data_IF_653159703231
#
_entry.id   IF_653159703231
#
_cell.length_a   1.000
_cell.length_b   1.000
_cell.length_c   1.000
_cell.angle_alpha   90.00
_cell.angle_beta   90.00
_cell.angle_gamma   90.00
#
_symmetry.space_group_name_H-M   'P 1'
#
loop_
_entity.id
_entity.type
_entity.pdbx_description
1 polymer ?
#
# COMPACT_ATOMS: atom_id res chain seq x y z
N UNK A 1 -9.87 10.89 19.07
CA UNK A 1 -10.30 11.50 18.43
C UNK A 1 -11.97 11.65 18.60
N UNK A 2 -12.48 12.66 18.77
CA UNK A 2 -14.17 12.65 19.03
C UNK A 2 -14.85 12.10 17.94
N UNK A 3 -15.38 10.82 18.01
CA UNK A 3 -16.10 10.18 16.82
C UNK A 3 -17.61 11.29 17.15
N UNK A 4 -18.12 11.85 18.08
CA UNK A 4 -19.02 12.83 17.47
C UNK A 4 -18.77 13.65 16.22
N UNK A 5 -17.50 14.31 15.78
CA UNK A 5 -17.37 15.25 14.98
C UNK A 5 -17.67 14.65 13.74
N UNK A 6 -17.17 13.74 13.66
CA UNK A 6 -17.95 12.86 12.26
C UNK A 6 -18.98 12.04 11.52
N UNK A 7 -19.71 11.61 12.47
CA UNK A 7 -20.67 10.91 13.05
C UNK A 7 -22.15 11.73 12.22
N UNK A 8 -22.10 12.71 11.26
CA UNK A 8 -23.20 12.85 11.13
C UNK A 8 -23.05 13.78 9.74
N UNK A 9 -22.65 12.92 9.27
CA UNK A 9 -22.02 13.44 7.21
C UNK A 9 -22.99 12.57 6.57
N UNK A 10 -24.58 12.77 6.67
CA UNK A 10 -25.58 13.10 5.95
C UNK A 10 -25.05 14.02 4.56
N UNK A 11 -24.70 15.20 4.64
CA UNK A 11 -23.66 15.66 3.68
C UNK A 11 -22.56 15.44 2.64
N UNK A 12 -22.13 15.69 1.44
CA UNK A 12 -20.79 15.92 1.11
C UNK A 12 -19.99 16.75 1.65
N UNK A 13 -20.77 17.74 2.53
CA UNK A 13 -19.87 18.61 2.87
C UNK A 13 -19.13 17.98 4.38
N UNK A 14 -17.97 18.50 4.76
CA UNK A 14 -17.83 18.59 6.27
C UNK A 14 -18.60 19.66 7.10
N UNK A 15 -18.48 19.35 8.42
CA UNK A 15 -19.04 20.08 9.22
C UNK A 15 -18.40 21.41 9.71
N UNK A 16 -19.46 22.48 9.32
CA UNK A 16 -18.85 23.93 9.36
C UNK A 16 -17.72 24.19 10.60
N UNK A 17 -17.80 23.39 11.40
CA UNK A 17 -16.40 23.62 12.61
C UNK A 17 -15.34 22.77 12.23
N UNK A 18 -15.31 21.83 11.38
CA UNK A 18 -13.87 21.20 11.15
C UNK A 18 -13.42 22.11 9.69
N UNK A 19 -14.39 22.40 8.88
CA UNK A 19 -13.88 23.41 8.18
C UNK A 19 -13.35 24.93 8.23
N UNK A 20 -14.05 25.60 8.81
CA UNK A 20 -13.31 26.68 9.79
C UNK A 20 -11.60 26.09 10.91
N UNK A 21 -11.60 25.18 11.19
CA UNK A 21 -10.69 24.79 11.68
C UNK A 21 -9.52 24.67 11.15
N UNK A 22 -10.21 23.72 9.77
CA UNK A 22 -9.01 23.54 8.68
C UNK A 22 -8.17 24.72 8.32
N UNK A 23 -9.58 25.79 7.76
CA UNK A 23 -9.35 26.95 7.04
C UNK A 23 -8.36 28.09 8.32
N UNK A 24 -8.43 27.47 9.26
CA UNK A 24 -7.78 28.57 10.59
C UNK A 24 -5.89 27.65 10.51
N UNK A 25 -6.17 26.41 10.41
CA UNK A 25 -4.59 25.77 10.03
C UNK A 25 -3.87 26.40 8.71
N UNK A 26 -4.72 26.09 7.82
CA UNK A 26 -3.87 26.49 6.39
C UNK A 26 -3.82 27.91 6.56
N UNK A 27 -4.36 29.14 6.75
CA UNK A 27 -4.41 30.26 7.16
C UNK A 27 -2.96 30.32 7.49
N UNK A 28 -2.80 30.04 9.12
CA UNK A 28 -1.54 30.02 9.73
C UNK A 28 -0.64 29.66 9.31
N UNK A 29 -0.61 28.48 8.34
CA UNK A 29 0.77 28.26 7.46
C UNK A 29 1.19 29.04 6.80
N UNK A 30 0.19 29.58 6.11
CA UNK A 30 0.51 30.29 5.16
C UNK A 30 1.32 31.57 5.71
N UNK A 31 0.96 32.53 6.84
CA UNK A 31 1.46 33.51 7.35
C UNK A 31 2.90 32.80 7.61
N UNK A 32 3.19 31.76 8.46
CA UNK A 32 4.66 30.83 8.57
C UNK A 32 5.01 30.87 7.84
N UNK A 33 4.56 30.94 6.18
CA UNK A 33 5.30 30.18 5.30
C UNK A 33 5.79 31.75 4.28
N UNK A 34 4.84 32.87 4.29
CA UNK A 34 5.23 34.19 4.10
C UNK A 34 6.21 34.84 5.36
N UNK A 35 6.58 34.70 6.63
CA UNK A 35 7.09 35.26 7.12
C UNK A 35 8.37 34.26 7.21
N UNK A 36 8.55 33.30 6.65
CA UNK A 36 10.23 32.36 5.92
C UNK A 36 10.54 32.97 4.89
N UNK A 37 9.73 33.84 3.79
CA UNK A 37 10.29 34.29 2.76
C UNK A 37 10.79 35.76 3.11
N UNK A 38 10.30 36.56 3.94
CA UNK A 38 10.80 37.39 4.33
C UNK A 38 12.34 37.47 5.12
N UNK A 39 12.91 37.87 3.90
CA UNK A 39 14.21 38.40 3.92
C UNK A 39 15.21 39.32 5.63
N UNK A 40 14.38 40.36 6.00
CA UNK A 40 14.62 40.79 7.21
C UNK A 40 14.34 39.59 8.55
N UNK A 41 13.71 38.88 8.13
CA UNK A 41 13.91 37.44 9.45
C UNK A 41 14.85 36.60 9.03
N UNK A 42 15.45 36.27 8.24
CA UNK A 42 16.29 35.52 8.21
C UNK A 42 17.75 36.22 8.90
N UNK A 43 17.70 36.77 8.78
CA UNK A 43 19.05 37.79 10.13
C UNK A 43 18.52 37.24 11.67
N UNK A 44 17.29 36.72 11.88
CA UNK A 44 17.27 36.11 12.89
C UNK A 44 17.57 35.02 12.93
N UNK A 45 19.22 34.64 13.63
CA UNK A 45 20.40 33.57 13.70
C UNK A 45 19.64 32.19 13.48
N UNK A 46 20.28 31.31 13.89
CA UNK A 46 20.50 29.46 13.75
C UNK A 46 19.19 29.02 14.59
N UNK A 47 19.23 29.62 16.07
CA UNK A 47 18.36 29.20 16.71
C UNK A 47 16.78 29.58 16.75
N UNK A 48 16.27 30.54 15.79
CA UNK A 48 15.39 31.04 15.05
C UNK A 48 14.99 29.90 13.95
N UNK A 49 15.82 29.54 13.15
CA UNK A 49 15.31 28.19 12.20
C UNK A 49 15.31 27.30 13.07
N UNK A 50 16.41 26.63 13.51
CA UNK A 50 15.71 25.23 14.22
C UNK A 50 14.51 25.59 14.63
N UNK A 51 14.21 26.30 15.70
CA UNK A 51 12.33 26.12 16.36
C UNK A 51 11.63 26.69 15.64
N UNK A 52 11.68 26.95 14.64
CA UNK A 52 10.42 27.02 13.47
C UNK A 52 10.56 25.51 12.59
N UNK A 53 11.70 25.04 12.09
CA UNK A 53 11.82 24.27 11.80
C UNK A 53 11.04 22.96 12.63
N UNK A 54 11.57 22.99 14.13
CA UNK A 54 10.94 21.80 14.57
C UNK A 54 9.69 21.81 15.03
N UNK A 55 8.91 23.05 15.00
CA UNK A 55 7.40 23.58 14.65
C UNK A 55 7.00 22.76 14.15
N UNK A 56 7.06 22.83 12.74
CA UNK A 56 6.25 22.54 11.45
C UNK A 56 6.60 20.89 11.66
N UNK A 57 7.62 19.97 11.99
CA UNK A 57 7.69 18.62 11.81
C UNK A 57 6.74 18.69 13.08
N UNK A 58 6.19 19.50 14.16
CA UNK A 58 5.62 18.54 15.40
C UNK A 58 3.88 18.98 14.79
N UNK A 59 3.65 20.17 13.61
CA UNK A 59 2.48 20.56 13.16
C UNK A 59 2.10 19.66 12.48
N UNK A 60 2.97 19.10 11.25
CA UNK A 60 3.24 17.52 10.36
C UNK A 60 2.43 16.31 10.89
N UNK A 61 3.22 16.20 12.07
CA UNK A 61 2.88 14.98 12.82
C UNK A 61 2.03 14.95 13.49
N UNK A 62 1.66 15.76 14.61
CA UNK A 62 -0.06 16.25 14.88
C UNK A 62 -1.28 16.23 13.94
N UNK A 63 -0.75 16.89 12.83
CA UNK A 63 -1.92 16.86 11.60
C UNK A 63 -2.51 15.53 11.18
N UNK A 64 -1.04 14.71 11.00
CA UNK A 64 -1.51 13.38 10.23
C UNK A 64 -1.06 13.24 8.91
N UNK A 65 -1.45 12.62 8.39
CA UNK A 65 -0.79 11.81 7.10
C UNK A 65 -1.83 11.05 6.51
N UNK A 66 -2.25 11.40 5.15
CA UNK A 66 -3.34 10.95 4.48
C UNK A 66 -2.70 9.31 3.62
N UNK A 67 -4.06 8.40 4.40
CA UNK A 67 -3.74 6.72 3.74
C UNK A 67 -4.51 6.38 3.10
N UNK A 68 -4.35 5.49 2.14
CA UNK A 68 -5.31 4.88 1.05
C UNK A 68 -4.85 3.85 1.24
N UNK A 69 -6.59 3.45 1.90
CA UNK A 69 -6.73 2.05 1.97
C UNK A 69 -7.69 1.06 0.85
N UNK A 70 -6.90 0.39 0.45
CA UNK A 70 -7.39 -0.39 -0.62
C UNK A 70 -8.06 -2.13 -0.44
N UNK A 71 -9.52 -2.31 -0.42
CA UNK A 71 -10.30 -3.13 -0.05
C UNK A 71 -9.90 -4.33 -1.06
N UNK A 72 -9.91 -5.48 -0.26
CA UNK A 72 -9.81 -7.20 -0.94
C UNK A 72 -11.25 -7.02 -1.43
N UNK A 73 -11.23 -7.85 -2.55
CA UNK A 73 -13.27 -8.50 -3.28
C UNK A 73 -12.97 -9.24 -4.34
N UNK A 74 -11.49 -9.36 -4.57
CA UNK A 74 -11.32 -10.64 -5.52
C UNK A 74 -11.28 -9.35 -6.86
N UNK A 75 -11.90 -9.85 -7.89
CA UNK A 75 -12.44 -8.98 -8.77
C UNK A 75 -12.73 -7.67 -8.69
N UNK A 76 -13.25 -7.01 -7.93
CA UNK A 76 -13.71 -5.85 -7.52
C UNK A 76 -12.38 -5.01 -7.45
N UNK A 77 -11.03 -5.33 -6.97
CA UNK A 77 -9.78 -4.63 -7.27
C UNK A 77 -9.52 -3.96 -8.95
N UNK A 78 -9.97 -4.38 -9.75
CA UNK A 78 -10.18 -3.61 -11.08
C UNK A 78 -10.67 -2.26 -10.89
N UNK A 79 -11.78 -2.09 -9.98
CA UNK A 79 -12.18 -0.57 -10.04
C UNK A 79 -11.10 0.14 -8.58
N UNK A 80 -10.55 -0.13 -7.75
CA UNK A 80 -9.42 0.65 -7.52
C UNK A 80 -8.29 0.86 -8.07
N UNK A 81 -7.90 0.87 -9.30
CA UNK A 81 -7.20 1.19 -10.39
C UNK A 81 -7.90 2.26 -11.19
N UNK A 82 -8.40 2.30 -11.05
CA UNK A 82 -9.59 3.43 -11.58
C UNK A 82 -9.37 4.89 -10.74
N UNK A 83 -9.94 4.55 -9.40
CA UNK A 83 -9.27 5.10 -8.29
C UNK A 83 -8.00 6.16 -8.73
N UNK A 84 -7.39 5.04 -8.32
CA UNK A 84 -5.84 5.20 -8.53
C UNK A 84 -5.26 6.10 -9.55
N UNK A 85 -6.13 6.30 -10.60
CA UNK A 85 -6.08 6.83 -11.94
C UNK A 85 -5.88 8.03 -11.79
N UNK A 86 -7.56 8.42 -11.06
CA UNK A 86 -8.17 10.07 -11.07
C UNK A 86 -7.30 10.21 -9.55
N UNK A 87 -6.55 9.63 -8.94
CA UNK A 87 -6.28 10.48 -7.53
C UNK A 87 -4.50 11.06 -8.24
N UNK A 88 -3.95 10.10 -9.29
CA UNK A 88 -2.81 10.51 -9.83
C UNK A 88 -2.67 11.37 -11.13
N UNK A 89 -3.97 11.73 -11.64
CA UNK A 89 -4.26 12.81 -12.57
C UNK A 89 -4.55 13.98 -11.97
N UNK A 90 -5.20 13.99 -10.81
CA UNK A 90 -5.34 14.98 -9.53
C UNK A 90 -4.01 15.59 -9.40
N UNK A 91 -2.95 14.68 -9.19
CA UNK A 91 -1.87 14.91 -8.23
C UNK A 91 -2.05 14.90 -6.30
N UNK A 92 -3.00 13.73 -6.59
CA UNK A 92 -3.45 13.63 -5.47
C UNK A 92 -3.43 12.12 -4.27
N UNK A 93 -2.65 11.65 -4.88
CA UNK A 93 -2.02 10.24 -5.08
C UNK A 93 -1.41 9.99 -3.61
N UNK A 94 -1.23 9.53 -2.40
CA UNK A 94 -1.21 9.48 -0.74
C UNK A 94 -0.27 9.08 -1.01
N UNK A 95 1.19 9.29 -0.27
CA UNK A 95 2.22 8.35 -0.16
C UNK A 95 2.37 7.15 1.19
N UNK A 96 1.30 6.99 1.77
CA UNK A 96 1.05 6.04 3.02
C UNK A 96 -0.40 5.29 1.89
N UNK A 97 0.18 3.81 1.28
CA UNK A 97 -1.26 2.87 1.18
C UNK A 97 -1.04 1.50 1.47
N UNK A 98 -2.29 0.97 2.14
CA UNK A 98 -2.39 -0.09 3.24
C UNK A 98 -3.45 -1.12 1.54
N UNK A 99 -3.23 -2.35 1.13
CA UNK A 99 -3.78 -3.11 0.30
C UNK A 99 -4.18 -4.37 1.70
N UNK A 100 -5.13 -4.91 1.46
CA UNK A 100 -5.78 -6.74 1.74
C UNK A 100 -6.39 -6.82 0.33
N UNK A 101 -5.45 -8.24 0.51
CA UNK A 101 -6.15 -9.71 -0.34
C UNK A 101 -5.97 -8.43 -1.71
N UNK A 102 -6.97 -8.89 -2.90
CA UNK A 102 -7.16 -8.17 -4.30
C UNK A 102 -6.76 -6.58 -4.20
N UNK A 103 -7.13 -5.84 -3.26
CA UNK A 103 -6.32 -4.71 -2.75
C UNK A 103 -5.02 -4.16 -2.66
N UNK A 104 -3.96 -5.19 -1.91
CA UNK A 104 -2.68 -5.61 -2.35
C UNK A 104 -1.82 -5.38 -3.48
N UNK A 105 -2.89 -5.67 -4.19
CA UNK A 105 -2.10 -5.96 -5.99
C UNK A 105 -2.32 -4.90 -6.32
N UNK A 106 -3.08 -4.30 -6.25
CA UNK A 106 -2.91 -2.56 -6.56
C UNK A 106 -2.21 -1.53 -5.84
N UNK A 107 -1.89 -1.68 -4.85
CA UNK A 107 -1.11 -1.00 -3.57
C UNK A 107 -0.16 -1.13 -3.94
N UNK A 108 0.53 -2.62 -4.18
CA UNK A 108 2.29 -3.22 -4.81
C UNK A 108 2.54 -2.58 -5.65
N UNK A 109 1.64 -2.72 -7.03
CA UNK A 109 2.09 -1.56 -8.10
C UNK A 109 2.02 -0.30 -8.02
N UNK A 110 1.65 0.28 -7.03
CA UNK A 110 1.26 1.87 -7.17
C UNK A 110 2.48 2.13 -6.04
N UNK A 111 2.95 1.46 -5.22
CA UNK A 111 4.26 1.48 -4.28
C UNK A 111 5.71 1.20 -4.93
N UNK A 112 5.61 0.23 -6.11
CA UNK A 112 6.94 -0.02 -7.18
C UNK A 112 7.27 0.61 -7.77
N UNK A 113 6.11 1.66 -8.67
CA UNK A 113 6.49 1.92 -9.73
C UNK A 113 6.06 3.84 -9.24
N UNK A 114 6.50 4.46 -10.06
CA UNK A 114 6.96 6.11 -9.96
C UNK A 114 5.23 6.57 -10.67
N UNK A 115 5.36 7.62 -10.39
CA UNK A 115 4.14 8.38 -11.24
C UNK A 115 4.24 8.39 -12.84
N UNK A 116 5.48 8.33 -13.26
CA UNK A 116 5.53 8.57 -15.28
C UNK A 116 5.73 7.08 -15.01
N UNK A 117 5.86 6.13 -14.34
CA UNK A 117 5.70 5.08 -14.66
C UNK A 117 4.29 4.38 -14.80
N UNK A 118 3.54 4.97 -13.58
CA UNK A 118 2.22 4.77 -13.82
C UNK A 118 1.38 5.14 -14.88
N UNK A 119 1.62 6.20 -15.20
CA UNK A 119 0.98 6.87 -16.44
C UNK A 119 1.10 6.08 -17.79
N UNK A 120 2.51 5.51 -17.89
CA UNK A 120 2.17 4.64 -19.12
C UNK A 120 1.87 3.16 -18.68
N UNK A 121 1.70 2.36 -17.66
CA UNK A 121 0.77 1.35 -17.02
C UNK A 121 -0.92 1.38 -17.35
N UNK A 122 -1.31 2.79 -16.35
CA UNK A 122 -2.68 2.61 -16.45
C UNK A 122 -3.31 3.53 -17.69
N UNK A 123 -2.90 3.11 -18.51
CA UNK A 123 -3.69 3.01 -20.08
C UNK A 123 -4.24 1.97 -20.00
N UNK A 124 -5.64 2.10 -20.76
CA UNK A 124 -6.56 1.70 -21.51
C UNK A 124 -5.78 0.26 -21.89
N UNK A 125 -4.67 0.18 -22.77
CA UNK A 125 -3.82 -0.83 -23.35
C UNK A 125 -3.21 -1.55 -22.09
N UNK A 126 -2.78 -1.14 -21.69
CA UNK A 126 -1.75 -1.86 -20.00
C UNK A 126 -2.42 -2.22 -18.92
N UNK A 127 -3.84 -2.13 -18.66
CA UNK A 127 -4.89 -2.19 -17.92
C UNK A 127 -5.12 -3.53 -18.24
N UNK A 128 -5.64 -3.65 -19.59
CA UNK A 128 -5.77 -4.80 -20.21
C UNK A 128 -4.77 -6.06 -20.46
N UNK A 129 -3.42 -5.72 -19.65
CA UNK A 129 -2.70 -6.68 -20.21
C UNK A 129 -2.51 -7.49 -18.59
N UNK A 130 -2.74 -6.53 -17.36
CA UNK A 130 -2.74 -6.47 -16.22
C UNK A 130 -3.82 -6.81 -15.43
N UNK A 131 -4.88 -6.48 -16.05
CA UNK A 131 -6.10 -7.26 -15.88
C UNK A 131 -6.47 -8.81 -16.23
N UNK A 132 -5.44 -9.31 -16.90
CA UNK A 132 -5.76 -10.66 -17.03
C UNK A 132 -5.26 -11.66 -16.46
N UNK A 133 -5.84 -11.71 -14.83
CA UNK A 133 -5.32 -12.58 -13.66
C UNK A 133 -5.26 -14.16 -13.90
N UNK A 134 -6.13 -15.12 -15.18
CA UNK A 134 -6.12 -16.33 -14.98
C UNK A 134 -5.66 -16.55 -16.88
N UNK A 135 -4.02 -17.05 -17.00
CA UNK A 135 -4.63 -17.64 -18.67
C UNK A 135 -4.28 -18.64 -18.66
N UNK A 136 -4.84 -19.34 -17.38
CA UNK A 136 -5.16 -21.46 -17.28
C UNK A 136 -6.78 -21.33 -17.59
N UNK A 137 -6.96 -22.49 -18.66
CA UNK A 137 -8.09 -23.14 -18.55
C UNK A 137 -8.33 -23.44 -17.65
N UNK A 138 -9.93 -23.32 -17.50
CA UNK A 138 -10.66 -24.33 -16.05
C UNK A 138 -10.98 -25.33 -16.41
N UNK A 139 -10.09 -25.99 -17.15
CA UNK A 139 -10.27 -27.46 -16.98
C UNK A 139 -9.31 -27.64 -16.17
N UNK A 140 -7.74 -27.50 -16.44
CA UNK A 140 -6.33 -27.30 -15.52
C UNK A 140 -6.64 -26.80 -14.35
N UNK A 141 -8.03 -26.08 -13.44
CA UNK A 141 -7.71 -25.80 -12.46
C UNK A 141 -8.69 -26.59 -11.93
N UNK A 142 -9.56 -27.07 -12.91
CA UNK A 142 -10.50 -27.86 -11.15
C UNK A 142 -10.04 -29.50 -11.51
N UNK A 143 -8.53 -29.79 -12.64
CA UNK A 143 -7.87 -31.09 -11.99
C UNK A 143 -6.87 -30.90 -10.90
N UNK A 144 -6.42 -29.34 -10.38
CA UNK A 144 -5.44 -28.91 -9.64
C UNK A 144 -6.42 -29.18 -8.39
N UNK A 145 -7.38 -28.60 -8.52
CA UNK A 145 -8.15 -28.52 -7.10
C UNK A 145 -8.49 -30.23 -7.08
N UNK A 146 -8.88 -30.92 -7.52
CA UNK A 146 -8.68 -32.52 -7.33
C UNK A 146 -7.76 -33.16 -6.95
N UNK A 147 -6.71 -32.87 -7.19
CA UNK A 147 -5.27 -33.35 -6.79
C UNK A 147 -4.86 -32.30 -5.85
N UNK A 148 -4.79 -31.28 -5.67
CA UNK A 148 -4.27 -29.97 -4.67
C UNK A 148 -4.72 -29.93 -3.65
N UNK A 149 -6.00 -29.19 -3.70
CA UNK A 149 -7.36 -28.74 -3.22
C UNK A 149 -7.13 -27.32 -3.20
N UNK A 150 -6.21 -26.95 -4.18
CA UNK A 150 -6.09 -25.39 -4.73
C UNK A 150 -6.84 -25.20 -5.48
N UNK A 151 -7.60 -23.97 -6.13
CA UNK A 151 -7.61 -23.64 -7.87
C UNK A 151 -5.91 -23.04 -8.76
N UNK A 152 -5.87 -22.63 -8.10
CA UNK A 152 -4.60 -21.16 -8.50
C UNK A 152 -2.98 -22.34 -8.19
N UNK A 153 -2.39 -21.93 -8.79
CA UNK A 153 -0.72 -21.94 -8.80
C UNK A 153 0.07 -20.96 -8.06
N UNK A 154 0.51 -21.69 -6.91
CA UNK A 154 1.21 -20.12 -6.39
C UNK A 154 2.09 -19.79 -7.05
N UNK A 155 3.30 -20.77 -7.51
CA UNK A 155 4.35 -20.30 -8.32
C UNK A 155 4.73 -19.65 -9.65
N UNK A 156 2.99 -20.11 -10.42
CA UNK A 156 2.79 -18.85 -11.41
C UNK A 156 2.28 -18.05 -11.30
N UNK A 157 1.06 -17.69 -10.21
CA UNK A 157 0.69 -16.66 -9.22
C UNK A 157 2.28 -15.34 -9.18
N UNK A 158 3.28 -16.01 -8.56
CA UNK A 158 4.42 -15.37 -7.95
C UNK A 158 5.30 -14.83 -9.04
N UNK A 159 5.51 -15.60 -10.27
CA UNK A 159 6.39 -15.15 -11.01
C UNK A 159 5.40 -13.89 -11.64
N UNK A 160 4.03 -13.97 -11.91
CA UNK A 160 2.61 -12.98 -12.72
C UNK A 160 3.52 -12.15 -11.76
N UNK A 161 2.79 -11.73 -10.24
CA UNK A 161 3.25 -10.62 -9.68
C UNK A 161 4.32 -9.82 -9.88
N UNK A 162 5.53 -10.89 -9.96
CA UNK A 162 6.54 -10.47 -10.10
C UNK A 162 7.18 -9.26 -11.25
N UNK A 163 6.36 -10.18 -12.39
CA UNK A 163 6.43 -9.23 -13.83
C UNK A 163 5.69 -8.15 -14.26
N UNK A 164 4.40 -8.11 -13.60
CA UNK A 164 3.49 -7.39 -13.88
C UNK A 164 3.38 -6.19 -12.78
N UNK A 165 3.44 -6.39 -11.60
CA UNK A 165 3.00 -5.77 -10.50
C UNK A 165 3.98 -5.51 -9.41
N UNK A 166 5.07 -6.24 -9.41
CA UNK A 166 6.14 -5.61 -7.88
C UNK A 166 7.40 -5.40 -8.19
N UNK A 167 7.90 -5.36 -10.14
CA UNK A 167 9.14 -5.25 -10.24
C UNK A 167 9.96 -6.13 -9.66
N UNK A 168 9.90 -7.37 -10.27
CA UNK A 168 10.78 -8.60 -9.26
C UNK A 168 10.36 -8.43 -8.14
N UNK A 169 11.61 -9.29 -7.76
CA UNK A 169 12.20 -9.33 -6.41
C UNK A 169 11.62 -7.91 -4.96
N UNK A 170 11.17 -7.15 -5.66
CA UNK A 170 11.40 -5.69 -5.35
C UNK A 170 11.03 -5.69 -3.60
N UNK A 171 11.47 -5.26 -2.66
CA UNK A 171 11.25 -5.18 -0.80
C UNK A 171 11.07 -4.01 -0.81
N UNK A 172 9.96 -4.20 0.39
CA UNK A 172 9.37 -3.19 1.00
C UNK A 172 10.42 -2.01 1.38
N UNK A 173 11.43 -1.94 1.41
CA UNK A 173 12.28 -1.01 1.51
C UNK A 173 12.99 -1.08 0.44
N UNK A 174 13.30 -1.21 -1.03
CA UNK A 174 13.36 -1.33 -2.28
C UNK A 174 12.58 -0.35 -2.72
N UNK A 175 10.99 -0.85 -2.60
CA UNK A 175 10.01 0.20 -2.93
C UNK A 175 9.82 1.65 -2.58
N UNK A 176 9.94 1.98 -1.31
CA UNK A 176 10.09 3.02 -0.57
C UNK A 176 10.89 3.86 -1.34
N UNK A 177 12.26 3.38 -1.04
CA UNK A 177 13.51 4.03 -2.09
C UNK A 177 13.14 4.46 -3.10
N UNK A 178 12.56 3.66 -3.98
CA UNK A 178 12.23 4.23 -5.41
C UNK A 178 11.42 5.08 -5.60
N UNK A 179 10.46 5.33 -4.59
CA UNK A 179 9.19 6.03 -4.84
C UNK A 179 9.24 7.01 -3.75
N UNK A 180 9.36 6.57 -2.67
CA UNK A 180 9.11 7.44 -1.06
C UNK A 180 7.40 6.92 -0.86
N UNK A 181 6.79 6.09 -1.87
CA UNK A 181 5.37 5.52 -1.02
C UNK A 181 6.12 4.68 0.19
N UNK A 182 5.00 4.44 1.07
CA UNK A 182 4.84 3.29 1.85
C UNK A 182 3.39 2.41 1.83
N UNK A 183 4.00 0.91 1.72
CA UNK A 183 3.48 -0.10 1.16
C UNK A 183 2.86 -0.70 2.60
N UNK A 184 1.56 -0.98 2.73
CA UNK A 184 1.35 -1.67 3.87
C UNK A 184 0.41 -2.79 3.54
N UNK A 185 0.46 -3.92 3.80
CA UNK A 185 -0.17 -5.19 3.42
C UNK A 185 -0.81 -6.11 4.32
N UNK A 186 -1.86 -6.27 4.50
CA UNK A 186 -1.87 -7.22 6.00
C UNK A 186 -2.54 -8.37 5.33
N UNK A 187 -1.74 -9.91 6.29
CA UNK A 187 -1.77 -11.03 6.13
C UNK A 187 -2.38 -11.65 7.78
N UNK A 188 -2.50 -12.93 7.79
CA UNK A 188 -2.71 -13.75 8.80
C UNK A 188 -1.51 -14.91 8.84
N UNK A 189 -1.34 -15.18 9.90
CA UNK A 189 -0.76 -16.61 10.25
C UNK A 189 -1.60 -17.88 10.01
N UNK A 190 -1.14 -18.76 9.03
CA UNK A 190 -2.18 -19.86 8.84
C UNK A 190 -1.75 -20.66 10.04
N UNK A 191 -2.80 -21.18 10.99
CA UNK A 191 -2.18 -22.29 11.56
C UNK A 191 -3.41 -21.92 13.32
N UNK A 192 -3.13 -22.64 14.21
CA UNK A 192 -3.98 -23.26 15.12
C UNK A 192 -4.65 -21.66 16.15
N UNK A 193 -5.92 -21.45 16.11
CA UNK A 193 -6.60 -20.61 16.37
C UNK A 193 -6.57 -18.87 16.09
N UNK A 194 -6.67 -18.57 14.70
CA UNK A 194 -6.66 -17.41 14.40
C UNK A 194 -5.63 -16.31 14.54
N UNK A 195 -4.67 -16.29 14.23
CA UNK A 195 -3.38 -15.71 14.50
C UNK A 195 -3.91 -14.31 14.40
N UNK A 196 -2.84 -12.99 15.32
CA UNK A 196 -3.92 -11.73 14.98
C UNK A 196 -3.12 -11.32 13.50
N UNK A 197 -3.96 -10.71 13.04
CA UNK A 197 -3.51 -9.74 11.61
C UNK A 197 -2.39 -9.33 11.84
N UNK A 198 -0.85 -9.50 10.95
CA UNK A 198 -0.27 -8.80 10.43
C UNK A 198 0.06 -7.59 9.45
N UNK A 199 0.71 -6.49 10.02
CA UNK A 199 1.01 -5.20 8.46
C UNK A 199 2.53 -5.94 8.42
N UNK A 200 2.52 -6.28 6.97
CA UNK A 200 4.11 -6.03 6.36
C UNK A 200 4.26 -4.66 5.74
N UNK A 201 5.34 -4.26 6.26
CA UNK A 201 5.78 -3.05 5.52
C UNK A 201 7.39 -2.81 5.68
N UNK A 202 7.97 -1.68 5.36
CA UNK A 202 9.33 -1.21 5.53
C UNK A 202 9.82 -1.03 6.85
N UNK A 203 8.60 -0.38 7.47
CA UNK A 203 9.35 -0.91 9.18
C UNK A 203 9.50 -2.10 9.53
N UNK A 204 8.84 -3.04 9.25
CA UNK A 204 8.60 -4.15 10.43
C UNK A 204 8.98 -5.16 9.63
N UNK A 205 9.24 -5.67 7.60
CA UNK A 205 9.50 -6.50 7.39
C UNK A 205 10.55 -5.53 5.74
N UNK A 206 11.30 -4.74 6.25
CA UNK A 206 11.57 -4.74 4.86
C UNK A 206 12.38 -5.46 4.19
N UNK A 207 12.61 -5.93 4.54
CA UNK A 207 13.71 -7.04 3.37
C UNK A 207 12.43 -7.94 2.76
N UNK A 208 11.27 -8.34 3.12
CA UNK A 208 10.68 -9.05 3.03
C UNK A 208 9.97 -8.91 1.15
N UNK A 209 9.83 -9.88 0.05
CA UNK A 209 10.13 -9.81 -0.92
C UNK A 209 8.43 -9.40 -0.91
N UNK A 210 7.72 -8.17 -1.94
CA UNK A 210 6.78 -7.72 -1.75
C UNK A 210 5.46 -8.40 -2.55
N UNK A 211 5.89 -9.09 -3.82
CA UNK A 211 5.01 -10.27 -4.83
C UNK A 211 4.85 -11.61 -3.48
N UNK A 212 5.65 -11.75 -2.69
CA UNK A 212 5.57 -13.24 -1.43
C UNK A 212 4.03 -12.43 -0.72
N UNK A 213 4.29 -11.31 -0.27
CA UNK A 213 3.33 -10.21 0.45
C UNK A 213 2.29 -10.59 -0.10
N UNK A 214 2.07 -9.85 -1.08
CA UNK A 214 0.55 -10.22 -1.78
C UNK A 214 0.02 -10.95 -2.70
N UNK A 215 0.68 -12.09 -2.31
CA UNK A 215 0.31 -13.87 -2.64
C UNK A 215 -0.32 -14.38 -1.34
N UNK A 216 0.39 -13.65 -0.37
CA UNK A 216 0.13 -14.34 0.98
C UNK A 216 -1.53 -13.46 1.22
N UNK A 217 -1.43 -12.39 1.15
CA UNK A 217 -2.95 -11.42 1.07
C UNK A 217 -3.53 -11.96 0.44
N UNK A 218 -3.80 -13.10 -0.54
CA UNK A 218 -4.42 -13.16 -1.72
C UNK A 218 -4.79 -14.93 -1.42
N UNK A 219 -4.38 -15.30 -0.37
CA UNK A 219 -4.19 -16.98 -0.14
C UNK A 219 -5.44 -17.02 0.36
N UNK A 220 -6.77 -16.99 -0.13
CA UNK A 220 -7.89 -17.68 0.30
C UNK A 220 -7.94 -19.14 0.22
N UNK A 221 -8.54 -19.21 1.15
CA UNK A 221 -9.00 -20.82 1.28
C UNK A 221 -9.64 -21.78 -0.28
N UNK A 222 -9.05 -22.84 -0.52
CA UNK A 222 -9.68 -23.01 -1.72
C UNK A 222 -8.85 -22.66 -3.07
N UNK A 223 -8.71 -21.22 -2.89
CA UNK A 223 -7.99 -20.55 -3.95
C UNK A 223 -6.72 -20.80 -3.81
N UNK A 224 -6.26 -20.49 -2.93
CA UNK A 224 -4.40 -21.02 -2.74
C UNK A 224 -3.96 -21.61 -1.84
N UNK A 225 -3.20 -22.37 -1.68
CA UNK A 225 -2.38 -22.93 0.22
C UNK A 225 -1.85 -21.79 0.74
N UNK A 226 -1.41 -22.03 1.79
CA UNK A 226 -1.26 -20.90 2.73
C UNK A 226 0.40 -20.51 2.27
N UNK A 227 0.52 -19.21 1.98
CA UNK A 227 2.12 -18.84 1.43
C UNK A 227 3.40 -18.69 1.85
N UNK A 228 4.15 -18.79 2.28
CA UNK A 228 5.76 -18.49 2.60
C UNK A 228 6.01 -17.64 2.34
N UNK A 229 6.16 -16.65 2.82
CA UNK A 229 6.87 -14.74 2.95
C UNK A 229 8.57 -15.25 2.29
N UNK A 230 9.37 -14.48 1.41
CA UNK A 230 10.41 -14.84 0.71
C UNK A 230 10.77 -13.53 1.46
N UNK A 231 12.20 -13.76 2.39
CA UNK A 231 13.34 -12.64 2.07
C UNK A 231 14.50 -12.68 1.01
N UNK A 232 14.69 -11.55 0.66
CA UNK A 232 15.69 -10.86 0.51
C UNK A 232 16.92 -10.69 1.27
N UNK A 233 18.03 -11.19 1.15
CA UNK A 233 19.35 -10.98 2.09
C UNK A 233 19.56 -9.56 1.45
N UNK A 234 19.88 -8.32 1.99
CA UNK A 234 20.15 -7.21 1.81
C UNK A 234 21.56 -7.03 0.94
N UNK A 235 22.78 -7.92 1.85
CA UNK A 235 24.19 -7.73 1.08
C UNK A 235 23.99 -8.67 -0.01
N UNK A 236 23.73 -9.79 -0.28
CA UNK A 236 23.46 -10.89 -1.28
C UNK A 236 22.99 -10.48 -2.26
N UNK A 237 21.93 -10.29 -1.95
CA UNK A 237 20.52 -10.42 -3.13
C UNK A 237 20.02 -12.00 -3.03
N UNK A 238 20.64 -12.70 -2.32
CA UNK A 238 19.61 -14.30 -2.20
C UNK A 238 18.15 -14.52 -1.58
N UNK A 239 17.30 -14.77 -2.21
CA UNK A 239 16.63 -15.17 -1.86
C UNK A 239 15.79 -16.27 -1.38
N UNK A 240 15.06 -16.33 0.09
CA UNK A 240 15.28 -17.74 0.35
C UNK A 240 13.44 -17.84 1.35
N UNK A 241 13.06 -18.28 1.58
CA UNK A 241 12.11 -18.23 2.67
C UNK A 241 11.90 -17.79 3.94
N UNK A 242 11.57 -17.00 4.67
CA UNK A 242 11.90 -16.28 5.82
C UNK A 242 11.55 -17.10 7.15
N UNK A 243 11.10 -17.96 7.14
CA UNK A 243 10.62 -18.87 8.21
C UNK A 243 10.05 -19.94 7.25
N UNK A 244 10.63 -21.39 7.74
CA UNK A 244 9.82 -22.62 6.63
C UNK A 244 8.82 -22.89 7.57
N UNK A 245 8.78 -22.32 8.66
CA UNK A 245 7.68 -22.99 9.68
C UNK A 245 6.50 -22.37 9.40
N UNK A 246 6.64 -21.13 9.36
CA UNK A 246 5.39 -19.97 8.86
C UNK A 246 4.57 -19.87 8.01
N UNK A 247 3.38 -20.09 7.94
CA UNK A 247 2.66 -20.12 6.70
C UNK A 247 1.39 -18.66 6.55
N UNK A 248 1.09 -18.13 5.75
CA UNK A 248 0.65 -16.63 5.66
C UNK A 248 -0.83 -17.03 4.78
N UNK A 249 -2.15 -16.56 5.55
CA UNK A 249 -3.52 -16.82 4.35
C UNK A 249 -3.97 -15.26 4.20
N UNK A 250 -4.43 -14.59 3.56
CA UNK A 250 -5.48 -13.63 3.82
C UNK A 250 -5.74 -12.71 4.79
N UNK A 251 -5.12 -11.79 5.32
CA UNK A 251 -5.65 -10.91 5.93
C UNK A 251 -7.08 -10.29 6.41
N UNK A 252 -8.02 -10.71 5.67
CA UNK A 252 -9.51 -10.58 6.14
C UNK A 252 -9.92 -12.16 6.38
N UNK A 253 -9.27 -13.10 6.58
CA UNK A 253 -9.94 -14.47 6.66
C UNK A 253 -9.41 -14.60 8.27
N UNK A 254 -10.67 -14.73 9.02
CA UNK A 254 -10.18 -14.90 10.65
C UNK A 254 -11.34 -16.55 10.55
#
# INVERSE_FOLDING_TARGET
MNEELYSHTHSAEPPQKIQKFVEAIVSTTDIFVDIGKDAALFKLGKQWKTRVAKMFKLAQAQYGETGLCLSGGAGFCFYSYGVVRALLDSNMLPDIISGSSGGSVVAALVCTHTNEELNEILTDEGMYDICRPFDEGWKTMIQRFIKDGSFLDPERMLAKLMDQHTRGDTTFAEAYARTGRSLNISVTVSGRGGGDPLLLNRINTPDVVIASAVLASCALPMLLKPISLLHKDPLTGDISAMNDADKYVDGSFE
#
